data_IF_126098814937
#
_entry.id   IF_126098814937
#
_cell.length_a   1.000
_cell.length_b   1.000
_cell.length_c   1.000
_cell.angle_alpha   90.00
_cell.angle_beta   90.00
_cell.angle_gamma   90.00
#
_symmetry.space_group_name_H-M   'P 1'
#
loop_
_entity.id
_entity.type
_entity.pdbx_description
1 polymer ?
#
# COMPACT_ATOMS: atom_id res chain seq x y z
N UNK A 1 9.37 -22.77 -6.41
CA UNK A 1 8.98 -21.44 -6.93
C UNK A 1 9.24 -20.52 -5.52
N UNK A 2 10.12 -19.38 -5.31
CA UNK A 2 9.78 -19.27 -3.79
C UNK A 2 8.98 -18.72 -3.82
N UNK A 3 8.35 -18.37 -2.47
CA UNK A 3 7.20 -17.47 -1.95
C UNK A 3 7.93 -16.15 -1.66
N UNK A 4 7.17 -15.11 -2.36
CA UNK A 4 7.73 -13.97 -1.40
C UNK A 4 6.74 -13.61 -1.01
N UNK A 5 6.52 -12.31 0.00
CA UNK A 5 5.41 -11.56 0.64
C UNK A 5 5.32 -10.57 0.67
N UNK A 6 4.45 -9.47 -0.24
CA UNK A 6 4.55 -8.09 0.01
C UNK A 6 3.89 -7.93 1.35
N UNK A 7 4.21 -7.12 2.12
CA UNK A 7 3.59 -6.48 3.25
C UNK A 7 3.46 -4.69 3.10
N UNK A 8 2.22 -4.49 3.60
CA UNK A 8 2.30 -2.77 3.49
C UNK A 8 1.30 -2.27 4.81
N UNK A 9 1.72 -1.76 5.89
CA UNK A 9 1.22 -1.36 6.85
C UNK A 9 1.10 0.06 7.17
N UNK A 10 0.26 0.34 8.35
CA UNK A 10 -0.23 1.68 8.33
C UNK A 10 -0.04 2.62 7.46
N UNK A 11 -0.66 2.37 6.16
CA UNK A 11 -0.36 3.25 5.44
C UNK A 11 -1.76 4.03 5.56
N UNK A 12 -1.05 6.00 5.52
CA UNK A 12 -1.99 7.08 5.93
C UNK A 12 -1.41 7.79 4.76
N UNK A 13 -3.02 8.70 4.05
CA UNK A 13 -2.58 9.90 2.96
C UNK A 13 -3.34 10.45 3.51
N UNK A 14 -3.19 11.62 3.00
CA UNK A 14 -3.89 13.04 3.52
C UNK A 14 -3.26 14.06 2.25
N UNK A 15 -4.32 14.64 1.46
CA UNK A 15 -4.47 15.47 0.64
C UNK A 15 -5.19 17.13 1.53
N UNK A 16 -4.36 18.05 1.84
CA UNK A 16 -4.40 18.98 2.00
C UNK A 16 -5.32 18.56 3.65
N UNK A 17 -6.86 18.96 3.75
CA UNK A 17 -7.58 18.59 4.63
C UNK A 17 -8.16 17.56 4.82
N UNK A 18 -8.20 16.54 3.50
CA UNK A 18 -8.83 15.35 3.64
C UNK A 18 -8.11 14.31 3.98
N UNK A 19 -8.54 13.19 4.66
CA UNK A 19 -7.70 11.91 4.58
C UNK A 19 -8.41 10.80 3.56
N UNK A 20 -7.47 10.69 2.71
CA UNK A 20 -7.89 9.49 1.77
C UNK A 20 -7.63 7.94 1.80
N UNK A 21 -6.08 8.08 2.85
CA UNK A 21 -6.44 6.32 2.71
C UNK A 21 -5.87 6.53 4.76
N UNK A 22 -6.79 6.31 5.28
CA UNK A 22 -6.75 5.75 7.31
C UNK A 22 -6.14 4.71 7.49
N UNK A 23 -5.01 3.95 7.87
CA UNK A 23 -4.28 3.13 8.59
C UNK A 23 -4.35 1.67 7.71
N UNK A 24 -4.37 2.20 6.56
CA UNK A 24 -4.21 0.96 5.73
C UNK A 24 -3.28 -0.70 5.89
N UNK A 25 -3.82 -1.46 5.43
CA UNK A 25 -3.34 -2.64 5.79
C UNK A 25 -3.37 -3.71 4.58
N UNK A 26 -2.36 -4.57 4.05
CA UNK A 26 -2.24 -5.38 2.76
C UNK A 26 -1.31 -6.16 2.93
N UNK A 27 -1.64 -7.37 3.05
CA UNK A 27 -0.66 -8.32 2.53
C UNK A 27 -0.79 -9.56 1.11
N UNK A 28 -0.01 -9.34 0.43
CA UNK A 28 -0.13 -10.43 -1.17
C UNK A 28 1.33 -11.33 -0.66
N UNK A 29 0.68 -12.28 -1.15
CA UNK A 29 2.11 -13.60 -1.41
C UNK A 29 1.59 -13.94 -2.71
N UNK A 30 3.06 -14.74 -3.42
CA UNK A 30 3.35 -14.86 -4.90
C UNK A 30 2.37 -16.22 -4.98
N UNK A 31 1.36 -16.11 -6.31
CA UNK A 31 0.42 -16.79 -6.40
C UNK A 31 -0.84 -16.30 -6.12
N UNK A 32 -1.04 -14.92 -5.58
CA UNK A 32 -2.44 -14.69 -4.59
C UNK A 32 -2.86 -13.79 -5.71
N UNK A 33 -4.08 -13.50 -6.32
CA UNK A 33 -4.93 -12.09 -7.22
C UNK A 33 -5.89 -11.63 -6.08
N UNK A 34 -5.05 -10.43 -5.67
CA UNK A 34 -6.09 -9.70 -4.28
C UNK A 34 -6.68 -8.46 -5.28
N UNK A 35 -8.19 -8.51 -5.46
CA UNK A 35 -8.67 -7.34 -6.24
C UNK A 35 -9.55 -6.05 -5.05
N UNK A 36 -8.90 -5.05 -5.33
CA UNK A 36 -9.18 -3.88 -4.80
C UNK A 36 -10.24 -3.39 -5.34
N UNK A 37 -11.18 -2.96 -4.41
CA UNK A 37 -12.91 -2.33 -4.31
C UNK A 37 -13.27 -1.40 -4.01
N UNK A 38 -13.56 -0.90 -4.47
CA UNK A 38 -14.40 0.71 -3.60
C UNK A 38 -14.71 1.39 -5.19
N UNK A 39 -15.79 2.60 -4.32
CA UNK A 39 -15.91 3.77 -5.22
C UNK A 39 -15.15 4.81 -5.90
N UNK A 40 -15.47 5.45 -6.99
CA UNK A 40 -14.36 6.30 -7.68
C UNK A 40 -14.35 7.42 -6.34
N UNK A 41 -12.39 7.38 -5.98
CA UNK A 41 -12.45 8.51 -5.18
C UNK A 41 -11.71 8.12 -4.02
N UNK A 42 -12.33 6.78 -3.82
CA UNK A 42 -11.79 5.92 -2.35
C UNK A 42 -10.09 5.73 -2.24
N UNK A 43 -9.54 6.05 -2.99
CA UNK A 43 -7.84 5.85 -2.74
C UNK A 43 -7.35 4.85 -3.08
N UNK A 44 -8.06 3.79 -4.07
CA UNK A 44 -7.47 3.13 -4.58
C UNK A 44 -6.31 3.12 -5.64
N UNK A 45 -6.31 3.96 -6.17
CA UNK A 45 -5.21 4.25 -7.58
C UNK A 45 -4.64 4.82 -6.36
N UNK A 46 -4.42 5.97 -5.22
CA UNK A 46 -3.23 6.50 -4.20
C UNK A 46 -2.79 5.29 -3.63
N UNK A 47 -3.00 4.55 -2.71
CA UNK A 47 -2.77 3.10 -2.23
C UNK A 47 -1.43 2.26 -3.47
N UNK A 48 -2.36 1.93 -4.74
CA UNK A 48 -1.34 1.19 -5.89
C UNK A 48 -0.28 2.36 -5.62
N UNK A 49 -0.01 3.47 -5.93
CA UNK A 49 1.03 4.48 -6.24
C UNK A 49 2.32 4.19 -4.86
N UNK A 50 1.18 4.39 -3.96
CA UNK A 50 2.11 4.13 -2.91
C UNK A 50 3.22 2.60 -2.72
N UNK A 51 2.23 1.65 -2.79
CA UNK A 51 3.14 0.59 -2.75
C UNK A 51 3.84 0.42 -3.89
N UNK A 52 3.98 1.25 -5.07
CA UNK A 52 4.63 1.05 -6.65
C UNK A 52 6.34 2.42 -6.18
N UNK A 53 5.73 2.82 -5.01
CA UNK A 53 7.13 4.16 -5.13
C UNK A 53 6.77 5.48 -5.65
N UNK A 54 5.81 5.71 -6.55
CA UNK A 54 5.25 6.59 -7.01
C UNK A 54 4.96 7.97 -6.41
N UNK A 55 4.02 7.56 -5.36
CA UNK A 55 3.65 8.93 -4.31
C UNK A 55 3.88 8.28 -2.95
N UNK A 56 4.48 9.05 -2.43
CA UNK A 56 4.53 9.47 -0.82
C UNK A 56 3.24 9.13 0.32
N UNK A 57 3.38 8.34 1.28
CA UNK A 57 2.72 8.54 2.19
C UNK A 57 3.26 9.47 3.07
N UNK A 58 2.03 9.78 4.25
CA UNK A 58 2.15 10.32 5.68
C UNK A 58 3.19 9.57 6.41
N UNK A 59 2.39 8.23 6.38
CA UNK A 59 2.41 7.24 7.23
C UNK A 59 2.68 5.91 6.49
N UNK A 60 3.90 5.22 6.19
CA UNK A 60 3.78 3.60 5.41
C UNK A 60 4.88 2.62 6.28
N UNK A 61 4.63 1.52 6.12
CA UNK A 61 5.39 0.60 6.35
C UNK A 61 5.37 -0.21 5.37
N UNK A 62 6.83 -0.41 4.34
CA UNK A 62 6.56 -1.12 2.97
C UNK A 62 7.70 -2.57 3.42
N UNK A 63 7.32 -3.21 3.08
CA UNK A 63 7.75 -5.02 3.45
C UNK A 63 7.87 -5.50 2.30
N UNK A 64 8.49 -5.80 2.20
CA UNK A 64 9.42 -7.40 1.08
C UNK A 64 10.06 -8.65 2.03
N UNK A 65 9.40 -9.64 1.84
CA UNK A 65 9.80 -10.84 2.68
C UNK A 65 10.40 -10.16 4.33
N UNK A 66 9.47 -9.74 5.00
CA UNK A 66 9.70 -9.12 6.21
C UNK A 66 10.81 -7.57 6.32
N UNK A 67 11.32 -7.70 5.54
CA UNK A 67 12.64 -6.25 4.78
C UNK A 67 11.67 -5.05 4.24
N UNK A 68 12.03 -3.87 5.55
CA UNK A 68 11.46 -3.00 5.22
C UNK A 68 12.18 -1.87 4.21
N UNK A 69 11.45 -1.70 2.61
CA UNK A 69 11.73 -1.00 1.74
C UNK A 69 11.65 0.34 1.73
N UNK A 70 12.97 1.55 2.04
CA UNK A 70 12.24 3.00 2.15
C UNK A 70 12.63 3.61 0.43
N UNK A 71 12.33 2.87 -0.15
CA UNK A 71 12.62 3.78 -2.09
C UNK A 71 11.38 2.65 -2.63
N UNK A 72 10.25 2.29 -1.65
CA UNK A 72 9.42 2.03 -2.24
C UNK A 72 8.44 3.00 -2.13
#
# INVERSE_FOLDING_TARGET
MNKHVLEIDSVQKKFDYKSILSDVYLKCETGEIIGLLGRNGSGKSTLLKIIFGILDADFKFVRIDGVIKNRT
#
